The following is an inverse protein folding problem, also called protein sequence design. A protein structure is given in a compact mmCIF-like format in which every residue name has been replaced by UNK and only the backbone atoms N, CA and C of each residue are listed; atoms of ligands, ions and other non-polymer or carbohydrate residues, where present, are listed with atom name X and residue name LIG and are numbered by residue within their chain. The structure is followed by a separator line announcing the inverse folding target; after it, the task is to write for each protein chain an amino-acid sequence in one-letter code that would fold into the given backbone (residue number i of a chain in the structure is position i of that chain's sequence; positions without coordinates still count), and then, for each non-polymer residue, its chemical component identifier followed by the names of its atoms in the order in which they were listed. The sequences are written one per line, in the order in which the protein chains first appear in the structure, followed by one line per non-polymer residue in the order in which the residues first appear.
data_IF_273846592451
#
_entry.id   IF_273846592451
#
_cell.length_a   1.000
_cell.length_b   1.000
_cell.length_c   1.000
_cell.angle_alpha   90.00
_cell.angle_beta   90.00
_cell.angle_gamma   90.00
#
_symmetry.space_group_name_H-M   'P 1'
#
loop_
_entity.id
_entity.type
_entity.pdbx_description
1 polymer ?
#
# COMPACT_ATOMS: atom_id res chain seq x y z
N UNK A 1 -3.05 -11.36 7.60
CA UNK A 1 -2.35 -10.84 9.40
C UNK A 1 -2.60 -9.45 8.98
N UNK A 2 -3.68 -8.64 9.18
CA UNK A 2 -3.71 -6.86 8.69
C UNK A 2 -4.15 -6.33 10.39
N UNK A 3 -4.22 -6.84 11.44
CA UNK A 3 -4.72 -6.24 12.34
C UNK A 3 -6.06 -5.79 12.95
N UNK A 4 -6.46 -5.22 13.63
CA UNK A 4 -7.91 -4.91 13.85
C UNK A 4 -8.01 -3.62 12.87
N UNK A 5 -9.55 -3.49 12.26
CA UNK A 5 -9.79 -2.14 11.62
C UNK A 5 -10.12 -1.01 11.99
N UNK A 6 -9.40 -1.24 13.85
CA UNK A 6 -10.46 -0.03 15.11
C UNK A 6 -9.46 0.97 15.10
N UNK A 7 -8.48 1.41 13.94
CA UNK A 7 -7.51 2.38 14.04
C UNK A 7 -6.38 2.85 15.37
N UNK A 8 -6.81 1.63 16.03
CA UNK A 8 -5.29 1.55 17.16
C UNK A 8 -4.17 0.73 16.66
N UNK A 9 -4.47 -0.25 15.54
CA UNK A 9 -3.13 -0.72 15.47
C UNK A 9 -2.13 -0.04 14.62
N UNK A 10 -0.90 0.11 14.74
CA UNK A 10 -0.09 0.68 14.51
C UNK A 10 1.74 -0.09 13.87
N UNK A 11 0.63 -1.48 13.92
CA UNK A 11 1.98 -2.81 13.38
C UNK A 11 2.35 -2.43 11.91
N UNK A 12 1.93 -1.61 11.50
CA UNK A 12 2.25 -1.50 9.50
C UNK A 12 3.18 -0.56 9.80
N UNK A 13 3.21 0.79 10.34
CA UNK A 13 3.96 1.90 10.76
C UNK A 13 4.93 2.38 11.27
N UNK A 14 4.83 1.66 12.63
CA UNK A 14 6.04 0.98 13.31
C UNK A 14 6.97 -0.41 12.71
N UNK A 15 6.36 -1.07 12.13
CA UNK A 15 7.08 -2.44 12.09
C UNK A 15 7.99 -1.64 10.56
N UNK A 16 7.28 -1.02 9.62
CA UNK A 16 8.16 -0.40 8.46
C UNK A 16 9.59 0.63 9.34
N UNK A 17 9.00 1.55 10.08
CA UNK A 17 9.84 2.11 10.81
C UNK A 17 11.34 1.14 11.05
N UNK A 18 11.27 0.04 11.78
CA UNK A 18 11.85 -0.84 12.21
C UNK A 18 12.53 -1.64 11.40
N UNK A 19 11.85 -1.71 10.01
CA UNK A 19 12.80 -2.57 9.11
C UNK A 19 13.84 -1.58 8.34
N UNK A 20 13.05 -0.15 8.28
CA UNK A 20 14.07 0.42 7.15
C UNK A 20 15.63 0.64 8.29
N UNK A 21 15.14 1.24 9.71
CA UNK A 21 16.23 1.34 10.16
C UNK A 21 17.21 -0.19 10.65
N UNK A 22 16.59 -1.31 10.52
CA UNK A 22 17.52 -2.43 10.74
C UNK A 22 18.15 -2.32 9.34
N UNK A 23 17.15 -2.13 7.77
CA UNK A 23 17.92 -2.26 6.33
C UNK A 23 19.41 -1.83 6.14
N UNK A 24 19.02 -0.60 7.08
CA UNK A 24 20.44 0.37 6.93
C UNK A 24 21.30 0.16 7.59
N UNK A 25 21.24 -0.36 8.71
CA UNK A 25 22.15 -0.66 9.86
C UNK A 25 23.04 -2.51 9.52
N UNK A 26 22.04 -2.67 8.74
CA UNK A 26 22.79 -3.94 8.00
C UNK A 26 23.03 -3.56 6.14
N UNK A 27 23.19 -2.71 5.91
CA UNK A 27 23.36 -2.29 4.66
C UNK A 27 22.72 -2.92 3.32
N UNK A 28 21.37 -3.51 3.90
CA UNK A 28 20.51 -3.85 2.80
C UNK A 28 19.75 -2.63 2.07
N UNK A 29 19.73 -2.54 0.83
CA UNK A 29 19.13 -1.71 -0.13
C UNK A 29 17.58 -1.90 -0.50
N UNK A 30 17.17 -2.96 -0.82
CA UNK A 30 16.37 -3.31 -1.73
C UNK A 30 14.42 -3.85 -0.45
N UNK A 31 13.77 -3.32 -0.96
CA UNK A 31 12.60 -3.77 -0.13
C UNK A 31 11.58 -3.67 -1.03
N UNK A 32 10.17 -4.37 -0.89
CA UNK A 32 9.32 -4.78 -1.86
C UNK A 32 8.29 -4.61 -0.52
N UNK A 33 7.47 -3.94 -0.63
CA UNK A 33 6.52 -3.60 0.72
C UNK A 33 5.05 -4.39 0.32
N UNK A 34 4.19 -4.58 0.39
CA UNK A 34 2.66 -4.91 0.49
C UNK A 34 2.33 -4.00 0.98
N UNK A 35 1.15 -2.94 0.51
CA UNK A 35 0.62 -2.08 0.63
C UNK A 35 -1.20 -1.92 0.77
N UNK A 36 -1.63 -0.68 0.80
CA UNK A 36 -2.83 -1.05 0.49
C UNK A 36 -3.35 -0.51 -0.68
N UNK A 37 -4.73 -0.25 -1.56
CA UNK A 37 -5.38 0.37 -2.46
C UNK A 37 -4.85 1.97 -2.09
N UNK A 38 -5.93 2.27 -0.30
CA UNK A 38 -6.31 3.35 -0.16
C UNK A 38 -5.05 4.41 -0.58
N UNK A 39 -3.76 3.64 -0.44
CA UNK A 39 -2.71 4.68 -0.93
C UNK A 39 -2.22 5.47 -2.63
N UNK A 40 -2.69 4.54 -3.72
CA UNK A 40 -3.14 4.49 -5.03
C UNK A 40 -3.63 6.22 -4.90
N UNK A 41 -3.24 7.04 -6.17
CA UNK A 41 -3.76 8.15 -6.36
C UNK A 41 -5.27 7.97 -7.51
N UNK A 42 -6.23 8.36 -6.80
CA UNK A 42 -7.72 9.00 -7.39
C UNK A 42 -7.46 9.78 -8.53
N UNK A 43 -6.63 11.01 -8.30
CA UNK A 43 -6.30 11.54 -9.57
C UNK A 43 -4.49 12.10 -8.97
N UNK A 44 -4.36 13.77 -9.84
CA UNK A 44 -2.86 13.89 -9.55
C UNK A 44 -2.81 14.63 -7.80
N UNK A 45 -3.44 14.63 -7.28
CA UNK A 45 -3.60 15.47 -5.49
C UNK A 45 -4.54 14.90 -4.88
N UNK A 46 -5.08 13.51 -4.80
CA UNK A 46 -5.96 12.70 -4.06
C UNK A 46 -5.50 11.50 -4.36
N UNK A 47 -5.68 10.76 -2.92
CA UNK A 47 -4.99 9.40 -3.04
C UNK A 47 -6.79 8.65 -2.59
N UNK A 48 -7.46 7.33 -3.54
CA UNK A 48 -8.02 6.91 -3.72
C UNK A 48 -8.76 6.91 -2.02
N UNK A 49 -7.93 6.75 -0.76
CA UNK A 49 -8.31 6.89 0.64
C UNK A 49 -8.93 8.39 1.20
N UNK A 50 -9.32 9.35 0.28
CA UNK A 50 -9.83 10.43 0.42
C UNK A 50 -10.93 10.65 -0.35
N UNK A 51 -10.97 10.04 -1.19
CA UNK A 51 -12.55 10.07 -2.24
C UNK A 51 -13.27 10.22 -0.82
N UNK A 52 -14.83 10.65 -1.48
CA UNK A 52 -16.03 10.53 -1.12
C UNK A 52 -16.61 9.46 -0.60
N UNK A 53 -16.71 8.33 -1.84
CA UNK A 53 -16.79 7.25 -1.94
C UNK A 53 -16.43 5.73 -1.29
N UNK A 54 -14.94 5.95 -0.87
CA UNK A 54 -14.10 5.42 -0.12
C UNK A 54 -15.06 4.43 0.93
N UNK A 55 -14.66 3.29 1.64
CA UNK A 55 -15.09 2.79 2.55
C UNK A 55 -14.85 3.35 3.66
N UNK A 56 -15.87 3.13 4.67
CA UNK A 56 -15.67 3.89 5.78
C UNK A 56 -14.66 2.97 6.59
N UNK A 57 -15.56 1.55 6.16
CA UNK A 57 -14.17 0.65 7.19
C UNK A 57 -12.76 0.23 6.98
N UNK A 58 -12.23 1.06 5.64
CA UNK A 58 -10.57 0.83 5.45
C UNK A 58 -10.14 1.63 5.63
N UNK A 59 -10.56 2.84 6.10
CA UNK A 59 -9.91 4.53 6.40
C UNK A 59 -8.90 4.33 7.28
N UNK A 60 -8.94 3.77 8.70
CA UNK A 60 -8.27 3.45 9.31
C UNK A 60 -6.77 2.62 8.75
N UNK A 61 -7.20 1.34 8.14
CA UNK A 61 -5.96 0.52 7.50
C UNK A 61 -5.47 1.54 6.43
N UNK A 62 -5.73 1.70 5.63
CA UNK A 62 -5.17 2.94 4.98
C UNK A 62 -4.55 3.93 5.32
N UNK A 63 -4.95 4.47 6.10
CA UNK A 63 -4.28 5.88 7.08
C UNK A 63 -2.42 5.17 7.52
N UNK A 64 -2.96 3.87 8.40
CA UNK A 64 -1.81 3.17 8.86
C UNK A 64 -0.71 2.61 7.30
N UNK A 65 -0.91 2.23 6.29
CA UNK A 65 -0.76 1.70 5.06
C UNK A 65 0.08 2.85 4.80
N UNK A 66 -1.14 4.37 4.72
CA UNK A 66 -0.35 5.75 3.92
C UNK A 66 0.98 6.22 5.10
N UNK A 67 0.96 5.68 6.59
CA UNK A 67 2.48 6.24 7.06
C UNK A 67 3.53 5.50 6.74
N UNK A 68 3.32 4.03 6.66
CA UNK A 68 4.01 3.03 6.29
C UNK A 68 4.92 3.37 4.64
N UNK A 69 3.99 3.72 3.92
CA UNK A 69 4.38 4.56 2.64
C UNK A 69 5.76 5.43 2.69
N UNK A 70 5.45 6.88 3.06
CA UNK A 70 5.58 7.93 3.47
C UNK A 70 6.97 7.71 4.20
N UNK A 71 6.91 6.56 5.35
CA UNK A 71 8.34 5.96 6.03
C UNK A 71 9.10 6.08 4.87
N UNK A 72 9.01 4.91 3.49
CA UNK A 72 9.68 4.18 3.01
C UNK A 72 10.02 5.50 1.94
N UNK A 73 9.03 5.92 1.46
CA UNK A 73 9.62 7.58 0.51
C UNK A 73 10.22 8.38 0.94
N UNK A 74 10.30 8.77 2.63
CA UNK A 74 11.57 9.41 2.97
C UNK A 74 12.59 8.69 3.35
N UNK A 75 12.63 7.21 3.04
CA UNK A 75 14.13 6.52 3.14
C UNK A 75 14.70 6.41 2.33
N UNK A 76 16.02 6.21 2.60
CA UNK A 76 17.42 5.66 1.53
C UNK A 76 17.16 4.55 0.82
N UNK A 77 16.11 3.65 0.87
CA UNK A 77 16.37 2.49 0.33
C UNK A 77 15.65 2.82 -1.39
N UNK A 78 15.91 1.58 -1.85
CA UNK A 78 15.88 1.42 -2.89
C UNK A 78 13.80 0.41 -2.46
N UNK A 79 12.80 1.22 -2.87
CA UNK A 79 11.69 0.95 -2.38
C UNK A 79 10.63 0.35 -3.76
N UNK A 80 9.50 -0.55 -3.18
CA UNK A 80 8.57 -0.76 -4.40
C UNK A 80 7.14 -1.22 -3.20
N UNK A 81 6.01 -0.52 -3.29
CA UNK A 81 5.13 -0.27 -2.67
C UNK A 81 4.00 -0.87 -3.54
N UNK A 82 3.92 -1.98 -3.22
CA UNK A 82 2.62 -3.12 -3.90
C UNK A 82 0.88 -2.79 -3.40
N UNK A 83 0.40 -2.31 -4.13
CA UNK A 83 -1.16 -2.10 -3.10
C UNK A 83 -1.87 -3.25 -4.40
N UNK A 84 -2.07 -4.42 -3.55
CA UNK A 84 -3.16 -5.72 -4.37
C UNK A 84 -3.76 -5.02 -4.39
N UNK A 85 -4.94 -5.62 -5.51
CA UNK A 85 -6.58 -5.78 -5.51
C UNK A 85 -7.07 -6.21 -4.18
N UNK A 86 -8.56 -6.08 -3.78
CA UNK A 86 -8.78 -7.46 -3.35
C UNK A 86 -8.92 -8.74 -3.35
N UNK A 87 -8.26 -9.76 -2.43
CA UNK A 87 -8.20 -11.04 -2.27
C UNK A 87 -9.61 -11.69 -2.37
N UNK A 88 -9.89 -12.17 -3.87
CA UNK A 88 -11.09 -13.36 -3.88
C UNK A 88 -10.72 -14.73 -3.41
N UNK A 89 -11.62 -15.43 -3.12
CA UNK A 89 -11.80 -16.93 -2.65
C UNK A 89 -11.92 -17.37 -3.76
N UNK A 90 -10.15 -17.32 -4.84
CA UNK A 90 -10.27 -18.29 -5.83
C UNK A 90 -8.54 -18.41 -6.57
N UNK A 91 -8.51 -19.57 -7.20
CA UNK A 91 -7.16 -19.48 -7.80
C UNK A 91 -6.66 -18.42 -8.58
N UNK A 92 -5.41 -18.75 -8.64
CA UNK A 92 -4.78 -17.50 -9.67
C UNK A 92 -4.88 -17.78 -11.10
N UNK A 93 -5.13 -17.09 -12.07
CA UNK A 93 -5.67 -16.80 -13.42
C UNK A 93 -4.20 -16.97 -14.04
N UNK A 94 -3.05 -16.36 -13.83
CA UNK A 94 -1.81 -16.15 -14.20
C UNK A 94 -2.04 -14.85 -15.46
N UNK A 95 -2.96 -13.98 -15.57
CA UNK A 95 -3.27 -12.59 -15.82
C UNK A 95 -3.61 -11.85 -15.15
N UNK A 96 -2.77 -10.73 -15.26
CA UNK A 96 -2.93 -9.46 -14.59
C UNK A 96 -2.47 -8.14 -15.00
N UNK A 97 -2.99 -6.98 -15.05
CA UNK A 97 -2.52 -6.08 -15.52
C UNK A 97 -1.89 -4.97 -14.04
N UNK A 98 -1.04 -3.92 -14.17
CA UNK A 98 -0.17 -3.26 -13.42
C UNK A 98 -0.40 -1.85 -13.91
N UNK A 99 -0.35 -1.18 -12.84
CA UNK A 99 -0.17 0.20 -13.28
C UNK A 99 0.77 0.73 -12.66
N UNK A 100 1.56 1.90 -12.21
CA UNK A 100 2.06 2.70 -11.10
C UNK A 100 1.58 4.10 -10.62
N UNK A 101 1.25 4.14 -9.50
CA UNK A 101 0.74 5.26 -8.92
C UNK A 101 -0.73 5.19 -8.67
N UNK A 102 -1.49 4.70 -9.56
CA UNK A 102 -2.68 4.87 -10.09
C UNK A 102 -3.17 2.95 -9.80
N UNK A 103 -4.35 3.01 -10.00
CA UNK A 103 -5.61 1.40 -9.57
C UNK A 103 -5.05 1.26 -11.18
N UNK A 104 -4.70 0.14 -11.70
CA UNK A 104 -4.85 -0.43 -13.21
C UNK A 104 -6.56 -0.26 -13.71
N UNK A 105 -6.59 0.55 -14.65
CA UNK A 105 -7.89 0.86 -15.42
C UNK A 105 -7.72 -0.76 -16.49
N UNK A 106 -8.98 -1.62 -16.17
CA UNK A 106 -9.41 -2.54 -17.08
C UNK A 106 -9.63 -1.63 -18.24
N UNK A 107 -9.03 -1.41 -19.31
CA UNK A 107 -9.22 -1.24 -21.09
C UNK A 107 -10.01 -2.23 -21.25
N UNK A 108 -11.54 -2.25 -20.71
CA UNK A 108 -12.40 -3.43 -21.64
C UNK A 108 -12.30 -2.45 -23.12
N UNK A 109 -11.65 -3.75 -23.99
CA UNK A 109 -11.34 -3.44 -25.61
C UNK A 109 -13.41 -3.95 -25.99
N UNK A 110 -13.49 -2.98 -26.31
CA UNK A 110 -15.03 -2.78 -26.99
C UNK A 110 -14.89 -3.40 -28.68
#
# INVERSE_FOLDING_TARGET
MGGPFTGTDLTRSLGMKNIIAQMQKAMVKRIIAVGGMGVLNADDNTYLMDTEDFPAEYEAVSKEHFKAFEALKTSTLDWTFVCPPDIIDAGPTGSFVTAANYPPTLIILK
#
